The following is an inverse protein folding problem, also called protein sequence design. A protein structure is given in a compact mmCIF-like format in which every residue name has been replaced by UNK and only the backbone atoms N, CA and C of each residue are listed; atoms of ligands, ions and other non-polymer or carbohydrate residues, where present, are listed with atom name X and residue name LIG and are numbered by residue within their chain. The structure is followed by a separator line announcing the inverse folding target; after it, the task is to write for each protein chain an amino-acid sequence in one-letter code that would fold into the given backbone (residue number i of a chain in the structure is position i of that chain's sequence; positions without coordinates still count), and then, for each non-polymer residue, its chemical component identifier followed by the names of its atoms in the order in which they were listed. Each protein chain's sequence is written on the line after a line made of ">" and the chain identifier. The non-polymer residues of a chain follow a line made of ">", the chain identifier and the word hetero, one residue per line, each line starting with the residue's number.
data_IF_006729760348
#
_entry.id   IF_006729760348
#
_cell.length_a   1.000
_cell.length_b   1.000
_cell.length_c   1.000
_cell.angle_alpha   90.00
_cell.angle_beta   90.00
_cell.angle_gamma   90.00
#
_symmetry.space_group_name_H-M   'P 1'
#
loop_
_entity.id
_entity.type
_entity.pdbx_description
1 polymer ?
#
# COMPACT_ATOMS: atom_id res chain seq x y z
N UNK A 1 3.37 7.85 2.01
CA UNK A 1 2.47 7.02 2.62
C UNK A 1 3.18 6.27 3.80
N UNK A 2 2.27 5.98 4.81
CA UNK A 2 2.58 5.46 6.49
C UNK A 2 1.72 4.42 6.92
N UNK A 3 2.57 4.05 7.60
CA UNK A 3 1.33 2.74 8.39
C UNK A 3 2.54 2.65 10.31
N UNK A 4 1.33 2.20 11.05
CA UNK A 4 2.49 1.96 12.24
C UNK A 4 3.37 2.94 12.57
N UNK A 5 4.53 2.34 13.18
CA UNK A 5 5.78 3.37 13.31
C UNK A 5 6.47 4.08 12.11
N UNK A 6 6.11 3.35 11.02
CA UNK A 6 6.59 4.12 9.64
C UNK A 6 5.99 5.31 9.62
N UNK A 7 4.76 5.79 10.17
CA UNK A 7 4.84 7.54 10.50
C UNK A 7 5.88 8.42 10.80
N UNK A 8 6.95 8.37 11.54
CA UNK A 8 7.93 8.59 11.93
C UNK A 8 8.81 9.65 11.02
N UNK A 9 9.33 8.73 10.11
CA UNK A 9 9.93 9.60 9.06
C UNK A 9 9.14 10.46 7.81
N UNK A 10 7.93 9.52 7.82
CA UNK A 10 6.70 10.31 6.86
C UNK A 10 6.58 11.63 7.30
N UNK A 11 6.36 11.67 8.64
CA UNK A 11 6.18 13.14 9.41
C UNK A 11 7.33 13.95 9.25
N UNK A 12 8.42 13.48 9.49
CA UNK A 12 9.76 14.72 9.05
C UNK A 12 9.45 15.19 7.68
N UNK A 13 9.27 14.05 6.74
CA UNK A 13 9.34 15.20 5.31
C UNK A 13 8.44 15.62 4.82
N UNK A 14 7.00 15.07 5.31
CA UNK A 14 5.78 16.65 5.26
C UNK A 14 5.84 18.03 6.07
N UNK A 15 6.81 17.88 7.24
CA UNK A 15 7.57 19.04 7.95
C UNK A 15 8.25 19.58 6.81
N UNK A 16 9.22 19.15 6.71
CA UNK A 16 10.39 19.37 5.76
C UNK A 16 9.49 20.27 4.48
N UNK A 17 8.76 19.09 3.80
CA UNK A 17 8.08 19.84 2.44
C UNK A 17 7.23 21.22 2.62
N UNK A 18 6.51 21.20 3.89
CA UNK A 18 5.87 22.57 3.74
C UNK A 18 6.66 23.40 4.53
N UNK A 19 7.61 23.01 5.10
CA UNK A 19 8.80 24.29 5.50
C UNK A 19 9.23 24.91 4.21
N UNK A 20 10.02 24.19 3.60
CA UNK A 20 9.97 24.77 2.06
C UNK A 20 8.96 25.37 1.69
N UNK A 21 8.16 25.79 1.86
CA UNK A 21 6.97 26.03 0.75
C UNK A 21 6.65 25.39 -0.38
N UNK A 22 6.91 24.06 -0.78
CA UNK A 22 6.46 23.32 -2.24
C UNK A 22 4.98 23.56 -2.38
N UNK A 23 5.25 23.13 -3.72
CA UNK A 23 3.84 23.52 -3.84
C UNK A 23 3.14 22.43 -4.98
N UNK A 24 4.07 21.28 -5.08
CA UNK A 24 3.35 20.29 -5.91
C UNK A 24 2.13 19.36 -4.56
N UNK A 25 2.08 18.79 -5.64
CA UNK A 25 0.32 17.65 -4.97
C UNK A 25 1.20 16.40 -4.32
N UNK A 26 0.72 16.63 -2.91
CA UNK A 26 1.00 15.36 -2.29
C UNK A 26 -0.40 15.06 -1.34
N UNK A 27 0.05 13.60 -2.22
CA UNK A 27 -1.37 12.87 -1.18
C UNK A 27 -0.37 11.99 0.09
N UNK A 28 -1.04 12.11 1.09
CA UNK A 28 -0.62 11.64 2.65
C UNK A 28 -1.28 10.75 2.93
N UNK A 29 -1.13 9.06 2.40
CA UNK A 29 -1.92 7.78 3.07
C UNK A 29 -1.59 7.12 4.22
N UNK A 30 -2.11 7.69 5.15
CA UNK A 30 -1.77 6.85 6.03
C UNK A 30 -2.82 5.21 6.73
N UNK A 31 -2.46 4.37 6.45
CA UNK A 31 -2.90 2.99 6.59
C UNK A 31 -2.93 2.64 7.89
N UNK A 32 -3.78 2.48 9.02
CA UNK A 32 -3.59 2.06 10.57
C UNK A 32 -4.65 0.81 10.44
N UNK A 33 -5.01 0.13 11.39
CA UNK A 33 -6.21 -1.04 11.63
C UNK A 33 -7.88 -0.43 12.26
N UNK A 34 -7.07 0.75 12.93
CA UNK A 34 -8.77 1.20 13.52
C UNK A 34 -8.45 3.01 13.92
N UNK A 35 -9.60 3.83 14.26
CA UNK A 35 -9.50 5.32 14.30
C UNK A 35 -8.48 5.62 15.66
N UNK A 36 -8.08 4.56 16.65
CA UNK A 36 -7.46 5.02 17.58
C UNK A 36 -6.15 4.51 17.81
N UNK A 37 -6.03 4.52 16.69
CA UNK A 37 -4.71 3.83 16.18
C UNK A 37 -3.86 5.37 15.42
N UNK A 38 -4.54 6.27 14.92
CA UNK A 38 -4.45 7.63 14.48
C UNK A 38 -3.92 8.06 15.72
N UNK A 39 -2.57 9.05 15.80
CA UNK A 39 -2.04 9.83 16.57
C UNK A 39 -2.82 11.39 16.53
N UNK A 40 -4.32 11.50 17.19
CA UNK A 40 -4.79 12.66 17.39
C UNK A 40 -4.28 13.69 17.49
N UNK A 41 -2.74 13.90 17.98
CA UNK A 41 -2.39 15.10 18.51
C UNK A 41 -1.36 15.45 16.86
N UNK A 42 -1.19 15.16 15.65
CA UNK A 42 -1.22 15.51 14.52
C UNK A 42 -2.36 15.66 13.55
N UNK A 43 -3.95 15.11 14.15
CA UNK A 43 -4.70 14.97 12.91
C UNK A 43 -4.91 16.50 12.47
N UNK A 44 -5.08 17.56 13.56
CA UNK A 44 -5.44 18.62 14.00
C UNK A 44 -4.41 19.50 12.43
N UNK A 45 -3.07 19.26 12.50
CA UNK A 45 -2.17 20.07 11.44
C UNK A 45 -2.43 19.25 10.17
N UNK A 46 -2.49 17.98 9.75
CA UNK A 46 -2.76 17.88 8.73
C UNK A 46 -4.21 18.00 8.29
N UNK A 47 -5.18 18.53 8.87
CA UNK A 47 -6.66 19.22 8.48
C UNK A 47 -6.35 20.23 8.34
N UNK A 48 -5.82 20.77 8.99
CA UNK A 48 -5.46 22.24 8.86
C UNK A 48 -4.73 22.19 7.38
N UNK A 49 -3.40 22.15 7.40
CA UNK A 49 -2.94 21.72 5.60
C UNK A 49 -3.70 21.69 4.77
N UNK A 50 -5.04 20.37 4.75
CA UNK A 50 -5.64 20.26 3.91
C UNK A 50 -6.49 21.35 3.17
N UNK A 51 -6.83 22.03 4.62
CA UNK A 51 -8.09 23.38 4.40
C UNK A 51 -7.24 24.24 3.88
N UNK A 52 -5.87 24.82 4.17
CA UNK A 52 -5.12 25.63 3.21
C UNK A 52 -4.16 25.55 2.37
N UNK A 53 -3.81 24.21 2.22
CA UNK A 53 -3.07 24.26 0.93
C UNK A 53 -4.37 23.17 -0.17
N UNK A 54 -4.62 23.38 -1.37
CA UNK A 54 -5.17 22.74 -2.13
C UNK A 54 -4.57 21.51 -2.85
N UNK A 55 -3.34 21.44 -2.72
CA UNK A 55 -2.29 20.15 -3.16
C UNK A 55 -1.96 19.84 -2.57
N UNK A 56 -2.64 19.78 -0.83
CA UNK A 56 -2.72 18.36 0.25
C UNK A 56 -3.76 17.76 -0.09
N UNK A 57 -3.93 16.50 0.24
CA UNK A 57 -4.71 15.47 1.11
C UNK A 57 -4.53 15.14 1.55
N UNK A 58 -4.99 14.39 3.00
CA UNK A 58 -4.95 13.49 3.76
C UNK A 58 -5.68 12.54 3.43
N UNK A 59 -5.21 11.21 3.52
CA UNK A 59 -5.87 9.93 3.07
C UNK A 59 -5.70 8.88 3.99
N UNK A 60 -6.51 8.85 5.17
CA UNK A 60 -6.82 7.60 5.86
C UNK A 60 -7.83 6.38 6.14
N UNK A 61 -6.53 5.35 6.03
CA UNK A 61 -7.31 4.24 5.48
C UNK A 61 -7.08 3.40 6.71
N UNK A 62 -8.35 2.48 7.05
CA UNK A 62 -8.64 1.27 7.79
C UNK A 62 -8.99 0.20 7.47
N UNK A 63 -7.76 -0.79 7.71
CA UNK A 63 -8.00 -2.16 7.54
C UNK A 63 -8.94 -2.96 8.37
N UNK A 64 -8.66 -2.61 9.79
CA UNK A 64 -9.35 -3.59 10.97
C UNK A 64 -8.24 -3.82 11.21
N UNK A 65 -8.79 -4.64 12.75
CA UNK A 65 -7.83 -5.14 13.45
C UNK A 65 -7.54 -6.54 13.34
N UNK A 66 -8.22 -7.65 13.38
CA UNK A 66 -8.51 -8.83 13.34
C UNK A 66 -9.53 -9.61 11.90
N UNK A 67 -9.66 -10.69 11.74
CA UNK A 67 -10.36 -11.57 10.89
C UNK A 67 -12.38 -11.37 11.37
N UNK A 68 -12.91 -10.58 10.03
CA UNK A 68 -14.36 -10.24 10.48
C UNK A 68 -14.47 -9.08 11.21
N UNK A 69 -13.51 -8.77 11.57
CA UNK A 69 -13.88 -6.97 12.25
C UNK A 69 -14.17 -6.08 10.87
N UNK A 70 -14.94 -4.95 11.38
CA UNK A 70 -15.75 -3.95 10.71
C UNK A 70 -15.42 -3.00 10.60
N UNK A 71 -14.20 -2.21 9.82
CA UNK A 71 -13.48 -0.95 10.82
C UNK A 71 -14.65 -0.04 10.03
N UNK A 72 -15.54 -0.12 9.15
CA UNK A 72 -16.33 1.53 8.81
C UNK A 72 -17.26 1.66 10.15
N UNK A 73 -17.53 0.79 11.10
CA UNK A 73 -17.83 1.23 12.51
C UNK A 73 -17.05 0.99 13.40
N UNK A 74 -17.07 2.10 14.55
CA UNK A 74 -16.56 2.56 15.52
C UNK A 74 -16.22 1.62 16.77
N UNK A 75 -15.59 0.89 16.74
CA UNK A 75 -15.78 0.51 18.07
C UNK A 75 -15.81 1.03 19.54
N UNK A 76 -15.73 0.56 21.03
CA UNK A 76 -15.69 1.35 21.96
C UNK A 76 -14.74 2.27 22.15
N UNK A 77 -13.81 1.43 22.24
CA UNK A 77 -12.51 1.79 21.87
C UNK A 77 -12.05 3.12 21.12
N UNK A 78 -12.20 3.07 20.03
CA UNK A 78 -12.77 4.20 18.88
C UNK A 78 -13.62 5.20 19.30
N UNK A 79 -14.51 5.14 19.78
CA UNK A 79 -15.44 5.70 20.31
C UNK A 79 -15.26 6.62 21.34
N UNK A 80 -14.48 6.17 22.54
CA UNK A 80 -13.69 6.36 23.62
C UNK A 80 -12.85 7.48 23.59
N UNK A 81 -12.07 7.03 22.36
CA UNK A 81 -11.09 7.72 21.29
C UNK A 81 -11.44 9.48 21.15
N UNK A 82 -12.53 9.17 20.35
CA UNK A 82 -13.22 10.50 19.34
C UNK A 82 -14.29 10.97 20.49
N UNK A 83 -14.89 10.88 21.83
CA UNK A 83 -15.78 11.28 22.86
C UNK A 83 -14.25 11.83 23.49
N UNK A 84 -13.61 11.47 23.65
CA UNK A 84 -12.36 11.91 24.81
C UNK A 84 -11.36 13.22 23.96
N UNK A 85 -11.48 13.36 22.53
CA UNK A 85 -11.03 14.28 21.81
C UNK A 85 -11.30 15.65 21.91
N UNK A 86 -10.53 17.04 21.73
CA UNK A 86 -11.10 18.32 21.77
C UNK A 86 -12.45 18.62 21.16
N UNK A 87 -12.99 19.44 21.36
CA UNK A 87 -14.17 19.79 20.90
C UNK A 87 -13.75 20.35 19.15
N UNK A 88 -12.66 20.91 19.18
CA UNK A 88 -11.76 21.21 17.68
C UNK A 88 -11.64 20.32 17.23
N UNK A 89 -10.84 19.19 17.61
CA UNK A 89 -10.74 17.37 16.84
C UNK A 89 -11.99 17.30 16.48
N UNK A 90 -12.88 16.84 17.21
CA UNK A 90 -14.04 16.57 16.82
C UNK A 90 -14.88 17.02 15.87
N UNK A 91 -15.14 17.98 15.52
CA UNK A 91 -15.53 19.23 14.78
C UNK A 91 -14.78 19.02 13.50
N UNK A 92 -13.62 19.43 13.56
CA UNK A 92 -12.62 19.38 12.14
C UNK A 92 -12.62 17.69 11.30
N UNK A 93 -12.98 16.84 12.14
CA UNK A 93 -13.03 15.10 11.78
C UNK A 93 -14.17 15.28 11.19
N UNK A 94 -15.26 15.40 12.03
CA UNK A 94 -16.78 15.75 11.37
C UNK A 94 -16.71 16.28 9.81
N UNK A 95 -16.45 17.48 9.77
CA UNK A 95 -16.42 18.28 8.66
C UNK A 95 -15.39 17.88 7.66
N UNK A 96 -14.60 17.08 7.75
CA UNK A 96 -13.90 16.30 6.61
C UNK A 96 -14.23 14.82 6.54
N UNK A 97 -15.85 14.70 6.74
CA UNK A 97 -16.57 13.36 6.60
C UNK A 97 -15.38 11.86 6.73
N UNK A 98 -14.57 11.96 7.94
CA UNK A 98 -14.42 10.63 8.53
C UNK A 98 -14.67 10.59 9.79
N UNK A 99 -15.42 10.60 10.37
CA UNK A 99 -16.33 10.04 11.58
C UNK A 99 -17.74 10.62 11.47
N UNK A 100 -19.25 10.04 11.15
CA UNK A 100 -20.18 10.69 11.25
C UNK A 100 -20.52 11.43 12.43
N UNK A 101 -21.63 12.72 12.16
CA UNK A 101 -22.11 12.91 13.61
C UNK A 101 -22.52 12.78 14.92
N UNK A 102 -23.13 11.32 14.23
CA UNK A 102 -23.16 10.70 15.83
C UNK A 102 -22.00 10.02 16.32
N UNK A 103 -20.61 9.77 15.67
CA UNK A 103 -19.63 9.42 16.59
C UNK A 103 -19.01 7.57 16.23
N UNK A 104 -20.49 7.19 15.70
CA UNK A 104 -20.81 5.87 15.42
C UNK A 104 -19.61 5.45 14.30
N UNK A 105 -19.93 5.83 13.27
CA UNK A 105 -19.24 5.00 12.18
C UNK A 105 -17.99 6.05 11.58
N UNK A 106 -17.07 5.29 10.86
CA UNK A 106 -16.19 5.24 9.64
C UNK A 106 -16.71 6.06 8.66
N UNK A 107 -16.19 6.66 8.10
CA UNK A 107 -16.88 7.14 6.82
C UNK A 107 -15.69 7.24 5.91
N UNK A 108 -14.66 7.31 5.95
CA UNK A 108 -13.40 7.34 5.66
C UNK A 108 -13.09 6.22 4.85
N UNK A 109 -11.75 6.18 4.22
CA UNK A 109 -11.66 5.03 3.32
C UNK A 109 -11.29 3.38 4.21
N UNK A 110 -11.67 2.64 4.03
CA UNK A 110 -11.73 0.93 4.18
C UNK A 110 -10.79 -0.09 3.29
N UNK A 111 -9.98 -0.88 3.61
CA UNK A 111 -9.25 -1.86 3.81
C UNK A 111 -7.74 -1.51 3.19
N UNK A 112 -7.17 -1.66 2.24
CA UNK A 112 -5.91 -1.56 2.54
C UNK A 112 -5.29 -0.24 1.03
N UNK A 113 -4.04 0.01 1.33
CA UNK A 113 -3.60 1.53 0.43
C UNK A 113 -3.59 1.32 -1.02
N UNK A 114 -2.73 0.18 -1.06
CA UNK A 114 -2.37 -0.50 -2.60
C UNK A 114 -3.85 -0.08 -3.51
N UNK A 115 -4.79 -1.13 -3.40
CA UNK A 115 -6.05 -1.30 -4.46
C UNK A 115 -6.39 0.28 -4.27
N UNK A 116 -6.73 1.01 -3.35
CA UNK A 116 -7.11 2.34 -3.52
C UNK A 116 -6.55 3.47 -4.31
N UNK A 117 -5.49 3.50 -4.58
CA UNK A 117 -4.18 4.20 -5.08
C UNK A 117 -5.24 4.73 -6.73
N UNK A 118 -5.24 3.97 -7.46
CA UNK A 118 -5.98 4.32 -8.63
C UNK A 118 -7.66 5.20 -8.43
N UNK A 119 -8.12 5.48 -7.33
CA UNK A 119 -9.26 6.70 -7.05
C UNK A 119 -8.35 7.94 -6.89
N UNK A 120 -7.25 8.22 -6.49
CA UNK A 120 -6.42 9.42 -6.07
C UNK A 120 -5.43 9.95 -7.23
N UNK A 121 -5.06 8.61 -7.93
CA UNK A 121 -3.35 8.46 -8.84
C UNK A 121 -4.12 8.22 -10.09
N UNK A 122 -2.97 9.19 -11.15
CA UNK A 122 -3.02 8.75 -12.55
C UNK A 122 -1.66 8.28 -12.69
N UNK A 123 -1.20 8.08 -13.95
CA UNK A 123 0.00 7.18 -14.36
C UNK A 123 0.60 8.79 -14.55
N UNK A 124 1.65 9.18 -13.89
CA UNK A 124 3.02 10.39 -13.83
C UNK A 124 3.71 9.75 -13.64
N UNK A 125 5.00 10.07 -14.81
CA UNK A 125 6.63 9.38 -14.29
C UNK A 125 7.04 10.43 -13.34
N UNK A 126 6.52 11.90 -13.06
CA UNK A 126 7.50 12.52 -11.95
C UNK A 126 6.70 12.52 -10.65
N UNK A 127 5.74 11.33 -10.70
CA UNK A 127 5.01 11.12 -9.13
C UNK A 127 6.43 10.22 -8.53
N UNK A 128 6.52 10.49 -7.08
CA UNK A 128 7.70 9.87 -6.04
C UNK A 128 6.70 9.35 -5.03
N UNK A 129 6.87 8.45 -4.69
CA UNK A 129 6.51 7.73 -3.97
C UNK A 129 7.32 7.63 -2.42
N UNK A 130 6.99 8.11 -1.37
CA UNK A 130 7.62 7.75 -0.27
C UNK A 130 6.96 6.87 0.93
N UNK A 131 7.51 5.65 1.26
CA UNK A 131 6.95 4.51 1.56
C UNK A 131 7.30 4.11 2.85
N UNK A 132 6.84 4.07 4.45
CA UNK A 132 7.66 3.42 5.69
C UNK A 132 6.67 2.87 6.10
N UNK A 133 6.60 1.36 6.85
CA UNK A 133 5.65 1.16 7.15
C UNK A 133 5.43 -0.48 7.51
N UNK A 134 4.87 -1.69 7.76
CA UNK A 134 4.60 -2.61 7.67
C UNK A 134 5.16 -3.44 6.25
N UNK A 135 5.76 -4.61 6.34
CA UNK A 135 6.56 -5.19 4.48
C UNK A 135 4.99 -5.62 4.60
N UNK A 136 3.71 -5.87 5.05
CA UNK A 136 2.41 -6.38 4.12
C UNK A 136 1.70 -4.93 3.07
N UNK A 137 1.92 -3.79 4.42
CA UNK A 137 2.00 -2.44 3.53
C UNK A 137 2.16 -2.20 2.49
N UNK A 138 4.08 -2.10 2.68
CA UNK A 138 5.20 -1.62 1.85
C UNK A 138 4.76 -2.29 0.39
N UNK A 139 5.29 -3.58 0.77
CA UNK A 139 5.03 -4.78 -0.49
C UNK A 139 3.58 -4.18 -1.54
N UNK A 140 2.37 -4.62 -1.02
CA UNK A 140 1.34 -4.37 -1.52
C UNK A 140 0.92 -3.11 -2.35
N UNK A 141 1.48 -2.18 -1.58
CA UNK A 141 1.39 -0.71 -2.41
C UNK A 141 2.29 -0.51 -3.38
N UNK A 142 3.56 -1.15 -3.12
CA UNK A 142 4.91 -0.86 -4.49
C UNK A 142 3.96 -1.76 -5.60
N UNK A 143 3.58 -3.04 -5.19
CA UNK A 143 3.21 -3.57 -6.78
C UNK A 143 2.01 -3.29 -6.78
N UNK A 144 1.11 -2.28 -6.33
CA UNK A 144 0.10 -1.72 -7.11
C UNK A 144 -0.06 -0.87 -7.65
N UNK A 145 1.09 0.43 -7.35
CA UNK A 145 1.73 1.43 -7.47
C UNK A 145 2.66 0.89 -9.11
N UNK A 146 3.03 -0.27 -8.86
CA UNK A 146 4.11 -0.74 -10.34
C UNK A 146 3.13 -1.14 -11.50
N UNK A 147 1.67 -2.13 -11.03
CA UNK A 147 1.21 -2.78 -11.85
C UNK A 147 -0.08 -2.05 -12.39
N UNK A 148 -0.32 -1.02 -11.55
CA UNK A 148 -1.41 -0.24 -12.18
C UNK A 148 -1.72 1.10 -12.49
N UNK A 149 -1.01 1.94 -11.57
CA UNK A 149 -0.20 3.17 -12.16
C UNK A 149 0.92 3.22 -12.86
N UNK A 150 1.47 2.20 -12.93
CA UNK A 150 2.49 1.99 -13.83
C UNK A 150 4.28 2.82 -13.43
N UNK A 151 4.24 3.25 -12.45
CA UNK A 151 5.85 3.89 -11.29
C UNK A 151 6.49 2.90 -11.75
N UNK A 152 7.88 3.77 -12.09
CA UNK A 152 8.67 3.04 -12.25
C UNK A 152 9.75 2.79 -11.01
N UNK A 153 10.79 1.78 -10.88
CA UNK A 153 11.71 1.66 -9.26
C UNK A 153 12.04 2.99 -9.06
N UNK A 154 12.71 3.43 -9.95
CA UNK A 154 13.49 4.75 -9.20
C UNK A 154 12.75 5.91 -8.68
N UNK A 155 11.23 5.82 -8.67
CA UNK A 155 10.30 6.65 -7.89
C UNK A 155 9.64 5.78 -6.59
N UNK A 156 10.35 4.98 -6.75
CA UNK A 156 9.96 4.69 -5.14
C UNK A 156 11.02 4.65 -3.91
N UNK A 157 10.92 5.45 -3.36
CA UNK A 157 11.92 5.82 -1.71
C UNK A 157 11.14 5.32 -0.91
N UNK A 158 11.75 4.38 0.28
CA UNK A 158 11.61 3.76 1.36
C UNK A 158 12.28 3.67 2.39
N UNK A 159 11.65 3.27 3.46
CA UNK A 159 12.15 4.05 4.99
C UNK A 159 11.93 1.94 5.37
N UNK A 160 13.29 1.36 5.57
CA UNK A 160 12.98 0.03 5.86
C UNK A 160 13.38 -0.59 7.16
N UNK A 161 12.46 -0.82 8.26
CA UNK A 161 12.74 -0.85 9.62
C UNK A 161 12.95 -2.20 10.25
N UNK A 162 12.57 -3.17 9.10
CA UNK A 162 12.68 -4.95 8.83
C UNK A 162 13.89 -5.06 8.30
N UNK A 163 14.27 -4.35 7.13
CA UNK A 163 15.26 -5.02 6.36
C UNK A 163 14.70 -6.02 4.85
N UNK A 164 13.51 -6.16 5.30
CA UNK A 164 12.87 -7.00 3.81
C UNK A 164 12.64 -6.39 2.35
N UNK A 165 12.19 -4.89 2.60
CA UNK A 165 11.63 -3.88 1.41
C UNK A 165 12.95 -3.78 0.33
N UNK A 166 14.17 -3.51 0.40
CA UNK A 166 15.06 -3.61 -0.82
C UNK A 166 15.16 -4.64 -1.52
N UNK A 167 14.75 -5.92 -1.13
CA UNK A 167 15.05 -7.28 -1.63
C UNK A 167 13.49 -7.54 -2.71
N UNK A 168 12.90 -6.87 -1.75
CA UNK A 168 11.05 -7.06 -2.33
C UNK A 168 10.49 -6.15 -3.47
N UNK A 169 11.31 -4.88 -2.98
CA UNK A 169 11.20 -3.87 -4.59
C UNK A 169 11.91 -4.18 -5.71
N UNK A 170 13.06 -5.43 -5.53
CA UNK A 170 13.38 -5.63 -7.36
C UNK A 170 12.81 -6.64 -7.38
N UNK A 171 12.52 -7.84 -6.52
CA UNK A 171 11.40 -9.00 -7.13
C UNK A 171 9.79 -8.66 -7.61
N UNK A 172 9.37 -7.78 -7.18
CA UNK A 172 8.22 -7.15 -7.63
C UNK A 172 8.05 -6.47 -9.17
N UNK A 173 9.27 -5.69 -9.53
CA UNK A 173 9.79 -5.77 -10.75
C UNK A 173 10.21 -6.78 -11.83
N UNK A 174 10.54 -7.55 -11.28
CA UNK A 174 10.95 -8.75 -11.97
C UNK A 174 9.79 -9.41 -12.37
N UNK A 175 9.00 -9.66 -11.03
CA UNK A 175 7.65 -9.75 -11.20
C UNK A 175 7.03 -9.45 -12.41
N UNK A 176 6.97 -8.14 -12.29
CA UNK A 176 6.16 -7.04 -13.92
C UNK A 176 6.85 -7.24 -14.89
N UNK A 177 8.38 -7.74 -14.98
CA UNK A 177 9.12 -8.09 -16.16
C UNK A 177 8.62 -10.07 -16.59
N UNK A 178 8.06 -10.68 -15.79
CA UNK A 178 7.73 -12.15 -16.43
C UNK A 178 6.02 -11.64 -16.42
N UNK A 179 5.76 -11.07 -15.87
CA UNK A 179 3.88 -10.70 -16.54
C UNK A 179 4.08 -10.33 -17.88
N UNK A 180 4.42 -9.70 -18.60
CA UNK A 180 4.95 -9.12 -19.82
C UNK A 180 5.36 -9.90 -20.70
N UNK A 181 5.95 -11.06 -20.44
CA UNK A 181 6.30 -11.91 -21.32
C UNK A 181 5.02 -13.20 -21.00
N UNK A 182 4.70 -13.32 -20.02
CA UNK A 182 3.16 -14.06 -20.57
C UNK A 182 2.63 -13.10 -21.09
N UNK A 183 2.06 -12.48 -21.20
CA UNK A 183 0.97 -11.44 -22.36
C UNK A 183 1.51 -11.51 -23.78
N UNK A 184 3.00 -11.25 -23.74
CA UNK A 184 3.60 -11.45 -25.04
C UNK A 184 3.90 -12.96 -25.47
N UNK A 185 3.96 -13.95 -24.90
CA UNK A 185 3.95 -15.31 -25.73
C UNK A 185 2.32 -15.85 -25.80
N UNK A 186 1.23 -14.89 -25.46
CA UNK A 186 -0.32 -15.22 -25.84
C UNK A 186 -0.64 -16.53 -25.00
N UNK A 187 0.08 -17.05 -23.97
CA UNK A 187 -0.41 -17.85 -22.97
C UNK A 187 -1.94 -17.90 -22.98
N UNK A 188 -2.62 -18.50 -23.28
CA UNK A 188 -4.54 -19.11 -23.10
C UNK A 188 -4.68 -18.67 -21.54
N UNK A 189 -4.19 -18.75 -20.62
CA UNK A 189 -4.68 -18.41 -18.90
C UNK A 189 -3.25 -17.39 -18.70
N UNK A 190 -2.96 -16.35 -19.16
CA UNK A 190 -1.51 -15.82 -18.80
C UNK A 190 -2.12 -15.12 -17.48
N UNK A 191 -3.56 -14.13 -17.57
CA UNK A 191 -3.98 -13.46 -16.58
C UNK A 191 -3.69 -14.27 -15.17
N UNK A 192 -4.16 -15.44 -15.13
CA UNK A 192 -4.63 -16.62 -14.10
C UNK A 192 -2.99 -16.99 -13.14
N UNK A 193 -2.37 -17.26 -14.31
CA UNK A 193 -0.94 -17.74 -14.04
C UNK A 193 0.05 -16.25 -13.68
N UNK A 194 0.00 -14.87 -14.19
CA UNK A 194 0.31 -14.31 -13.39
C UNK A 194 -0.37 -13.70 -11.68
N UNK A 195 -1.40 -14.53 -11.64
CA UNK A 195 -1.99 -13.94 -10.34
C UNK A 195 -1.43 -14.67 -9.28
N UNK A 196 -1.27 -16.37 -9.89
CA UNK A 196 -1.09 -17.24 -9.21
C UNK A 196 0.39 -16.67 -8.72
N UNK A 197 1.09 -16.62 -9.82
CA UNK A 197 2.33 -16.21 -9.64
C UNK A 197 2.73 -14.86 -8.22
N UNK A 198 2.09 -14.12 -9.10
CA UNK A 198 2.05 -13.14 -7.84
C UNK A 198 1.22 -13.58 -6.34
N UNK A 199 0.72 -13.89 -6.51
CA UNK A 199 -0.03 -14.77 -4.84
C UNK A 199 1.21 -15.53 -4.03
N UNK A 200 1.62 -16.32 -5.10
CA UNK A 200 2.98 -17.30 -4.53
C UNK A 200 4.12 -16.53 -3.85
N UNK A 201 4.67 -15.38 -5.04
CA UNK A 201 5.42 -14.54 -4.42
C UNK A 201 5.35 -13.87 -3.55
N UNK A 202 4.11 -12.83 -3.45
CA UNK A 202 3.89 -11.94 -2.02
C UNK A 202 3.50 -12.46 -1.15
N UNK A 203 2.67 -13.63 -0.74
CA UNK A 203 1.95 -14.05 -0.10
C UNK A 203 2.67 -15.16 0.68
N UNK A 204 3.14 -16.27 -0.07
CA UNK A 204 3.87 -17.03 0.17
C UNK A 204 5.19 -16.96 0.41
N UNK A 205 6.10 -16.22 -0.36
CA UNK A 205 7.98 -16.22 -0.30
C UNK A 205 7.87 -14.65 0.47
N UNK A 206 7.75 -13.48 -0.13
CA UNK A 206 8.22 -12.60 0.39
C UNK A 206 7.74 -12.01 1.70
N UNK A 207 6.28 -12.15 1.87
CA UNK A 207 5.44 -11.83 3.32
C UNK A 207 6.34 -12.49 4.44
N UNK A 208 6.62 -13.76 4.34
CA UNK A 208 7.20 -15.03 4.60
C UNK A 208 9.26 -15.12 5.27
N UNK A 209 9.48 -13.76 4.39
CA UNK A 209 11.09 -13.38 4.31
C UNK A 209 11.79 -14.95 3.91
N UNK A 210 11.10 -15.35 2.53
CA UNK A 210 11.96 -16.59 2.03
C UNK A 210 12.22 -15.57 0.69
N UNK A 211 13.51 -14.90 0.97
CA UNK A 211 13.83 -13.95 0.00
C UNK A 211 14.66 -14.79 -1.17
N UNK A 212 15.59 -15.49 -0.77
CA UNK A 212 16.00 -16.35 -1.36
C UNK A 212 15.25 -17.40 -2.66
N UNK A 213 14.35 -18.02 -1.98
CA UNK A 213 13.60 -18.66 -2.66
C UNK A 213 12.49 -18.15 -3.95
N UNK A 214 12.48 -16.95 -3.27
CA UNK A 214 11.49 -15.67 -3.93
C UNK A 214 12.52 -15.56 -5.36
N UNK A 215 13.45 -15.66 -5.82
CA UNK A 215 14.48 -15.37 -6.55
C UNK A 215 14.66 -16.52 -7.53
N UNK A 216 14.89 -17.83 -6.71
CA UNK A 216 14.61 -19.32 -7.41
C UNK A 216 13.40 -19.53 -8.17
N UNK A 217 12.36 -18.76 -7.17
CA UNK A 217 11.27 -19.19 -7.85
C UNK A 217 10.48 -17.97 -9.21
N UNK A 218 11.05 -17.18 -9.55
CA UNK A 218 11.37 -16.46 -10.55
C UNK A 218 11.75 -16.86 -11.82
N UNK A 219 13.27 -17.28 -11.37
CA UNK A 219 13.86 -18.15 -11.98
C UNK A 219 13.77 -19.01 -13.07
N UNK A 220 13.48 -19.95 -12.32
CA UNK A 220 12.17 -21.30 -13.01
C UNK A 220 11.00 -20.49 -13.50
N UNK A 221 10.65 -19.61 -13.25
CA UNK A 221 9.48 -19.44 -14.13
C UNK A 221 10.06 -18.53 -15.41
N UNK A 222 11.07 -17.99 -15.38
CA UNK A 222 11.72 -17.52 -16.76
C UNK A 222 12.40 -18.69 -17.47
N UNK A 223 13.09 -19.43 -17.07
CA UNK A 223 13.33 -20.50 -17.76
C UNK A 223 12.27 -21.36 -18.18
N UNK A 224 10.94 -21.65 -17.55
CA UNK A 224 10.02 -22.24 -18.15
C UNK A 224 9.15 -21.38 -19.73
N UNK A 225 9.51 -20.05 -19.07
CA UNK A 225 8.83 -18.97 -20.27
C UNK A 225 9.90 -19.22 -21.61
N UNK A 226 11.16 -19.59 -21.45
CA UNK A 226 11.97 -19.67 -22.61
C UNK A 226 11.95 -21.14 -22.85
N UNK A 227 11.37 -22.25 -22.66
CA UNK A 227 10.85 -23.92 -23.54
C UNK A 227 10.39 -23.53 -24.44
N UNK A 228 10.42 -24.19 -25.60
CA UNK A 228 10.07 -24.44 -26.95
C UNK A 228 8.48 -24.66 -27.00
N UNK A 229 8.09 -25.82 -25.98
CA UNK A 229 6.92 -26.54 -25.60
C UNK A 229 6.30 -26.68 -24.29
N UNK A 230 4.94 -27.38 -23.82
CA UNK A 230 4.30 -27.55 -22.43
C UNK A 230 4.73 -26.78 -21.38
N UNK A 231 5.14 -25.08 -21.64
CA UNK A 231 5.11 -24.51 -20.65
C UNK A 231 4.05 -24.37 -19.68
N UNK A 232 2.70 -24.63 -20.48
CA UNK A 232 1.66 -24.58 -19.50
C UNK A 232 1.64 -25.78 -18.09
N UNK A 233 2.00 -26.99 -18.35
CA UNK A 233 2.63 -27.87 -17.96
C UNK A 233 3.32 -27.70 -16.59
N UNK A 234 4.77 -27.36 -17.06
CA UNK A 234 5.71 -26.84 -15.90
C UNK A 234 5.38 -25.47 -15.23
N UNK A 235 4.35 -24.99 -15.79
CA UNK A 235 4.10 -23.80 -15.16
C UNK A 235 2.83 -24.14 -14.12
N UNK A 236 2.21 -25.12 -14.00
CA UNK A 236 1.44 -25.54 -13.41
C UNK A 236 1.94 -26.81 -12.13
N UNK A 237 2.78 -27.25 -12.76
CA UNK A 237 3.50 -28.34 -11.88
C UNK A 237 5.01 -27.44 -10.82
N UNK A 238 5.27 -26.11 -11.57
CA UNK A 238 5.89 -25.57 -10.57
C UNK A 238 5.14 -24.45 -9.21
N UNK A 239 3.80 -24.07 -9.81
CA UNK A 239 2.76 -23.36 -8.84
C UNK A 239 2.55 -24.71 -7.68
N UNK A 240 2.36 -25.75 -8.33
CA UNK A 240 2.17 -26.99 -7.06
C UNK A 240 2.94 -26.82 -6.39
N UNK A 241 3.90 -26.74 -6.72
CA UNK A 241 5.41 -27.33 -5.62
C UNK A 241 5.19 -25.99 -4.35
N UNK A 242 4.60 -25.14 -4.60
CA UNK A 242 4.39 -23.69 -3.59
C UNK A 242 3.30 -23.09 -2.92
N UNK A 243 2.18 -24.01 -3.49
CA UNK A 243 1.06 -23.78 -3.20
C UNK A 243 1.01 -24.65 -1.53
#
# INVERSE_FOLDING_TARGET
>A
MAGGAGLAPILALLDQWFAEGRKEKVYFFLGERRFQDIPMQYILKWLHWQKIHHSFKFIPVMSGAFRGDNPAELDEIDKERFTNASEEHQRDIIEQGYIDKSGEKWLGQVGFIGPLLTNYLVHDPKTTFYLCGPAPMTVTVIDSAANTIGIKKENILFDDFTGTLTPSLDLIYQKLMIAKMFKQLGLHHADKDIEKMTTILIIKLILRDKIDESYTFLDKIKEILAQQSDKKYHLDKLFKEYE
#
